data_IF_254077518292
#
_entry.id   IF_254077518292
#
_cell.length_a   1.000
_cell.length_b   1.000
_cell.length_c   1.000
_cell.angle_alpha   90.00
_cell.angle_beta   90.00
_cell.angle_gamma   90.00
#
_symmetry.space_group_name_H-M   'P 1'
#
loop_
_entity.id
_entity.type
_entity.pdbx_description
1 polymer ?
#
# COMPACT_ATOMS: atom_id res chain seq x y z
N UNK A 1 21.13 -36.06 5.67
CA UNK A 1 20.23 -35.10 6.12
C UNK A 1 19.15 -34.67 5.39
N UNK A 2 18.39 -34.10 6.50
CA UNK A 2 16.84 -34.19 6.33
C UNK A 2 16.57 -33.14 4.56
N UNK A 3 16.29 -33.29 3.86
CA UNK A 3 16.00 -32.16 2.32
C UNK A 3 14.91 -31.65 2.59
N UNK A 4 14.16 -30.89 1.80
CA UNK A 4 13.41 -29.76 1.61
C UNK A 4 12.14 -30.68 0.73
N UNK A 5 11.25 -30.88 1.56
CA UNK A 5 10.35 -31.60 1.32
C UNK A 5 9.45 -31.04 -0.30
N UNK A 6 10.04 -30.19 -0.63
CA UNK A 6 9.62 -29.29 -1.98
C UNK A 6 9.86 -29.67 -3.08
N UNK A 7 11.28 -29.53 -3.05
CA UNK A 7 12.27 -29.97 -4.51
C UNK A 7 13.49 -31.13 -4.22
N UNK A 8 12.67 -32.19 -2.55
CA UNK A 8 13.97 -33.10 -2.42
C UNK A 8 15.06 -32.69 -2.48
N UNK A 9 15.72 -31.90 -2.93
CA UNK A 9 17.21 -31.75 -2.85
C UNK A 9 18.19 -31.27 -1.95
N UNK A 10 17.29 -29.82 -1.77
CA UNK A 10 18.37 -28.56 -1.02
C UNK A 10 18.03 -28.84 0.52
N UNK A 11 19.25 -28.60 0.92
CA UNK A 11 18.77 -28.30 2.86
C UNK A 11 17.77 -27.61 3.24
N UNK A 12 16.97 -28.06 4.04
CA UNK A 12 15.56 -27.18 4.72
C UNK A 12 16.44 -26.13 5.58
N UNK A 13 15.82 -24.40 5.21
CA UNK A 13 16.63 -23.71 6.37
C UNK A 13 15.53 -22.81 6.94
N UNK A 14 13.86 -22.86 6.23
CA UNK A 14 13.14 -21.96 7.10
C UNK A 14 12.22 -23.01 7.58
N UNK A 15 11.69 -22.73 8.64
CA UNK A 15 10.33 -23.20 9.34
C UNK A 15 8.33 -22.86 8.37
N UNK A 16 8.62 -23.34 7.84
CA UNK A 16 6.94 -23.14 6.85
C UNK A 16 6.00 -22.97 8.34
N UNK A 17 5.34 -21.66 8.87
CA UNK A 17 3.91 -21.70 9.36
C UNK A 17 3.14 -22.76 8.63
N UNK A 18 2.38 -22.51 7.34
CA UNK A 18 1.46 -23.30 6.45
C UNK A 18 1.81 -24.70 6.57
N UNK A 19 2.85 -25.11 6.26
CA UNK A 19 3.02 -26.44 5.97
C UNK A 19 3.48 -27.09 7.72
N UNK A 20 3.78 -26.44 8.38
CA UNK A 20 4.46 -27.28 9.82
C UNK A 20 5.76 -27.80 9.39
N UNK A 21 6.58 -27.60 8.33
CA UNK A 21 7.71 -28.06 7.80
C UNK A 21 9.03 -27.09 7.73
N UNK A 22 10.09 -27.67 8.42
CA UNK A 22 11.24 -27.00 7.06
C UNK A 22 11.23 -26.94 5.67
N UNK A 23 11.20 -25.97 5.02
CA UNK A 23 11.75 -25.77 3.28
C UNK A 23 12.52 -24.79 3.19
N UNK A 24 13.68 -24.72 2.12
CA UNK A 24 14.49 -24.21 1.72
C UNK A 24 14.24 -22.82 1.27
N UNK A 25 14.96 -22.21 1.11
CA UNK A 25 15.08 -20.48 0.97
C UNK A 25 14.35 -20.12 -0.53
N UNK A 26 14.46 -21.03 -1.74
CA UNK A 26 14.10 -20.94 -2.88
C UNK A 26 12.82 -21.59 -2.25
N UNK A 27 12.39 -22.70 -2.41
CA UNK A 27 10.98 -23.04 -2.47
C UNK A 27 10.12 -22.19 -1.97
N UNK A 28 10.57 -21.94 -0.64
CA UNK A 28 9.74 -20.95 0.27
C UNK A 28 9.85 -19.34 -0.56
N UNK A 29 10.23 -18.83 -1.71
CA UNK A 29 10.57 -17.49 -2.46
C UNK A 29 9.55 -18.17 -3.37
N UNK A 30 9.42 -19.37 -4.20
CA UNK A 30 9.01 -19.51 -5.47
C UNK A 30 7.79 -19.83 -5.24
N UNK A 31 7.07 -20.88 -4.19
CA UNK A 31 6.01 -20.50 -4.17
C UNK A 31 4.96 -19.99 -2.92
N UNK A 32 5.41 -19.32 -2.31
CA UNK A 32 4.81 -18.09 -1.26
C UNK A 32 3.77 -17.34 -1.62
N UNK A 33 2.75 -17.35 -1.76
CA UNK A 33 0.89 -16.80 -1.90
C UNK A 33 0.91 -17.16 -3.33
N UNK A 34 1.58 -18.30 -3.79
CA UNK A 34 1.09 -18.55 -5.37
C UNK A 34 0.52 -20.78 -5.24
N UNK A 35 0.94 -21.16 -4.49
CA UNK A 35 0.89 -22.29 -3.99
C UNK A 35 1.24 -22.97 -2.63
N UNK A 36 1.19 -22.21 -2.12
CA UNK A 36 1.55 -21.81 -0.43
C UNK A 36 0.98 -21.22 0.36
N UNK A 37 -0.45 -21.60 0.64
CA UNK A 37 -1.68 -20.73 1.43
C UNK A 37 -0.53 -19.55 3.22
N UNK A 38 0.41 -18.73 2.61
CA UNK A 38 0.98 -18.00 3.52
C UNK A 38 0.35 -17.22 4.83
N UNK A 39 0.42 -17.83 6.12
CA UNK A 39 -0.44 -16.52 6.74
C UNK A 39 0.00 -15.53 6.80
N UNK A 40 -0.82 -14.45 7.46
CA UNK A 40 -0.02 -13.04 7.38
C UNK A 40 0.69 -12.97 8.45
N UNK A 41 0.90 -13.49 9.32
CA UNK A 41 2.09 -13.83 10.46
C UNK A 41 3.35 -14.46 9.62
N UNK A 42 3.45 -14.90 8.38
CA UNK A 42 4.96 -15.74 8.51
C UNK A 42 5.85 -14.09 7.96
N UNK A 43 6.75 -14.29 8.99
CA UNK A 43 7.90 -13.67 8.77
C UNK A 43 8.45 -13.52 7.66
N UNK A 44 8.90 -14.73 7.24
CA UNK A 44 9.91 -14.68 5.83
C UNK A 44 8.69 -14.21 4.37
N UNK A 45 7.67 -13.98 4.85
CA UNK A 45 6.64 -13.20 3.61
C UNK A 45 6.84 -11.94 4.03
N UNK A 46 6.52 -11.46 5.17
CA UNK A 46 6.93 -10.01 5.87
C UNK A 46 7.84 -9.78 5.09
N UNK A 47 9.08 -10.18 5.48
CA UNK A 47 10.73 -9.62 5.19
C UNK A 47 10.85 -9.28 4.02
N UNK A 48 9.81 -10.02 2.96
CA UNK A 48 10.36 -9.99 1.68
C UNK A 48 9.34 -9.41 0.83
N UNK A 49 8.01 -8.58 1.35
CA UNK A 49 7.22 -7.53 1.02
C UNK A 49 8.19 -6.21 1.48
N UNK A 50 8.17 -6.25 2.71
CA UNK A 50 9.08 -5.33 3.11
C UNK A 50 10.08 -4.45 2.11
N UNK A 51 10.95 -5.88 2.06
CA UNK A 51 12.27 -5.59 0.70
C UNK A 51 12.27 -5.21 -0.26
N UNK A 52 10.83 -5.96 -0.85
CA UNK A 52 9.72 -4.98 -2.68
C UNK A 52 9.27 -3.83 -2.04
N UNK A 53 8.57 -3.43 -1.24
CA UNK A 53 8.33 -2.12 -0.88
C UNK A 53 9.45 -1.26 -0.95
N UNK A 54 10.45 -1.51 -0.38
CA UNK A 54 11.77 -0.18 -0.05
C UNK A 54 12.24 -0.46 -1.36
N UNK A 55 12.36 -1.35 -2.29
CA UNK A 55 12.50 -1.75 -3.97
C UNK A 55 11.78 -0.62 -4.71
N UNK A 56 10.44 -0.66 -4.77
CA UNK A 56 9.32 0.08 -5.11
C UNK A 56 9.49 1.49 -4.82
N UNK A 57 9.76 1.82 -3.46
CA UNK A 57 9.78 3.14 -2.92
C UNK A 57 10.98 3.56 -3.55
N UNK A 58 12.35 3.29 -3.56
CA UNK A 58 12.77 4.06 -4.27
C UNK A 58 12.92 4.13 -5.85
N UNK A 59 12.54 3.39 -6.55
CA UNK A 59 11.70 3.63 -7.64
C UNK A 59 10.95 4.62 -8.15
N UNK A 60 9.77 4.76 -7.18
CA UNK A 60 8.50 5.88 -7.13
C UNK A 60 9.16 7.00 -7.29
N UNK A 61 10.21 7.33 -5.71
CA UNK A 61 10.92 8.37 -5.48
C UNK A 61 11.73 8.97 -6.73
N UNK A 62 12.25 8.52 -7.30
CA UNK A 62 13.31 8.64 -8.19
C UNK A 62 12.27 9.11 -9.46
N UNK A 63 11.08 8.51 -9.74
CA UNK A 63 10.28 9.05 -10.85
C UNK A 63 9.36 10.16 -10.45
N UNK A 64 9.12 10.12 -9.01
CA UNK A 64 8.52 11.58 -8.64
C UNK A 64 9.49 12.92 -8.56
N UNK A 65 10.50 12.67 -8.42
CA UNK A 65 11.73 13.80 -8.73
C UNK A 65 11.54 14.07 -9.81
N UNK A 66 11.19 13.48 -11.19
CA UNK A 66 11.61 13.73 -12.83
C UNK A 66 10.04 14.26 -12.93
N UNK A 67 8.74 14.24 -12.10
CA UNK A 67 7.50 14.70 -12.82
C UNK A 67 7.66 15.76 -11.87
N UNK A 68 8.45 16.14 -10.51
CA UNK A 68 8.75 17.40 -9.79
C UNK A 68 9.22 18.34 -10.43
N UNK A 69 10.32 18.12 -11.37
CA UNK A 69 11.04 19.06 -12.62
C UNK A 69 10.13 19.29 -13.23
N UNK A 70 9.39 18.17 -14.21
CA UNK A 70 8.98 18.26 -15.73
C UNK A 70 7.72 19.45 -15.15
N UNK A 71 7.23 19.02 -14.13
CA UNK A 71 5.77 20.55 -13.74
C UNK A 71 6.43 21.87 -13.27
N UNK A 72 7.24 21.75 -12.75
CA UNK A 72 8.18 23.44 -12.67
C UNK A 72 8.33 23.95 -14.00
N UNK A 73 9.13 22.85 -14.77
CA UNK A 73 9.41 23.53 -16.20
C UNK A 73 8.42 23.70 -17.19
N UNK A 74 6.98 23.53 -16.97
CA UNK A 74 5.72 23.34 -17.57
C UNK A 74 4.95 24.98 -16.67
N UNK A 75 6.00 25.16 -15.84
CA UNK A 75 4.54 26.48 -15.22
C UNK A 75 3.70 25.80 -13.81
N UNK A 76 3.89 24.74 -14.11
CA UNK A 76 3.04 24.01 -13.22
C UNK A 76 3.29 23.76 -11.96
N UNK A 77 4.29 23.69 -11.16
CA UNK A 77 4.82 23.96 -9.96
C UNK A 77 3.62 24.16 -8.58
N UNK A 78 2.66 25.04 -8.89
CA UNK A 78 1.62 25.53 -7.66
C UNK A 78 1.01 23.83 -7.62
N UNK A 79 1.08 22.75 -8.55
CA UNK A 79 0.11 21.69 -8.29
C UNK A 79 0.88 21.17 -6.75
N UNK A 80 2.02 21.19 -6.79
CA UNK A 80 3.52 20.51 -6.19
C UNK A 80 2.70 20.38 -4.78
N UNK A 81 2.35 20.81 -4.10
CA UNK A 81 1.53 20.77 -2.39
C UNK A 81 0.44 19.77 -2.54
N UNK A 82 -0.57 20.18 -3.36
CA UNK A 82 -1.47 19.11 -3.42
C UNK A 82 -1.68 17.89 -3.76
N UNK A 83 -0.40 17.59 -5.04
CA UNK A 83 -0.01 16.50 -5.33
C UNK A 83 0.55 15.62 -4.07
N UNK A 84 1.29 16.37 -3.05
CA UNK A 84 1.79 15.62 -1.50
C UNK A 84 0.98 15.36 -0.89
N UNK A 85 -0.12 16.25 -0.47
CA UNK A 85 -1.53 16.39 0.32
C UNK A 85 -2.41 14.50 -1.01
N UNK A 86 -2.70 14.68 -1.62
CA UNK A 86 -3.24 13.37 -2.36
C UNK A 86 -2.21 12.25 -1.74
N UNK A 87 -1.13 11.97 -2.20
CA UNK A 87 0.46 11.00 -2.25
C UNK A 87 0.21 10.83 -0.85
N UNK A 88 -0.27 11.55 0.28
CA UNK A 88 -0.38 11.14 2.04
C UNK A 88 -1.77 10.58 2.10
N UNK A 89 -2.87 11.38 1.84
CA UNK A 89 -4.62 10.27 1.61
C UNK A 89 -3.77 8.97 1.39
N UNK A 90 -3.73 8.79 0.09
CA UNK A 90 -3.54 7.94 -0.75
C UNK A 90 -2.78 6.83 -0.19
N UNK A 91 -1.69 7.29 0.74
CA UNK A 91 -0.96 6.38 1.54
C UNK A 91 -1.51 6.01 2.83
N UNK A 92 -2.55 6.58 3.59
CA UNK A 92 -2.96 6.20 4.61
C UNK A 92 -4.54 5.13 4.14
N UNK A 93 -5.37 5.70 3.39
CA UNK A 93 -5.79 5.05 3.03
C UNK A 93 -5.43 3.46 2.64
N UNK A 94 -4.34 3.21 1.63
CA UNK A 94 -3.72 1.77 0.88
C UNK A 94 -3.15 0.87 2.62
N UNK A 95 -2.70 1.58 3.57
CA UNK A 95 -2.41 0.73 4.58
C UNK A 95 -3.38 -0.14 5.09
N UNK A 96 -4.66 0.33 5.32
CA UNK A 96 -5.45 -0.85 5.31
C UNK A 96 -6.22 -1.73 4.42
N UNK A 97 -5.84 -1.50 3.19
CA UNK A 97 -6.98 -1.90 2.12
C UNK A 97 -6.12 -2.99 1.02
N UNK A 98 -6.63 -3.85 0.65
CA UNK A 98 -5.40 -4.69 -0.26
C UNK A 98 -6.37 -4.30 -1.50
N UNK A 99 -5.70 -2.82 -2.17
CA UNK A 99 -5.77 -2.36 -3.61
C UNK A 99 -4.91 -2.43 -4.62
N UNK A 100 -5.01 -2.32 -5.87
CA UNK A 100 -4.77 -2.46 -6.72
C UNK A 100 -3.82 -0.65 -7.56
N UNK A 101 -3.12 -0.69 -8.69
CA UNK A 101 -2.88 0.52 -8.94
C UNK A 101 -3.97 1.10 -10.00
N UNK A 102 -4.77 0.08 -10.61
CA UNK A 102 -5.99 0.25 -11.09
C UNK A 102 -7.35 0.53 -10.46
N UNK A 103 -6.84 0.17 -9.22
CA UNK A 103 -8.43 0.72 -7.84
C UNK A 103 -7.64 2.17 -7.82
N UNK A 104 -6.36 2.32 -7.53
CA UNK A 104 -5.85 3.50 -7.03
C UNK A 104 -6.35 4.81 -8.83
N UNK A 105 -6.09 4.19 -9.54
CA UNK A 105 -6.91 5.17 -10.58
C UNK A 105 -7.93 5.56 -10.96
N UNK A 106 -8.96 4.41 -10.70
CA UNK A 106 -10.32 4.88 -10.77
C UNK A 106 -11.14 5.47 -9.81
N UNK A 107 -10.07 5.26 -8.35
CA UNK A 107 -10.19 6.31 -7.47
C UNK A 107 -9.86 7.92 -7.70
N UNK A 108 -9.13 8.13 -8.17
CA UNK A 108 -8.76 9.44 -8.65
C UNK A 108 -9.74 9.59 -9.50
N UNK A 109 -9.82 9.12 -10.88
CA UNK A 109 -10.44 9.55 -11.79
C UNK A 109 -12.36 10.10 -11.64
N UNK A 110 -12.93 8.85 -10.37
CA UNK A 110 -14.08 9.43 -9.68
C UNK A 110 -13.94 10.28 -9.18
N UNK A 111 -13.06 10.88 -8.30
CA UNK A 111 -12.87 11.92 -7.64
C UNK A 111 -13.09 13.56 -8.82
N UNK A 112 -11.70 13.19 -9.85
CA UNK A 112 -12.03 14.18 -10.93
C UNK A 112 -13.32 14.24 -11.05
N UNK A 113 -14.17 13.41 -11.57
CA UNK A 113 -15.38 13.64 -12.29
C UNK A 113 -16.43 14.46 -10.97
N UNK A 114 -16.31 13.81 -10.15
CA UNK A 114 -16.91 14.92 -8.37
C UNK A 114 -16.85 16.15 -8.56
N UNK A 115 -15.81 16.40 -8.94
CA UNK A 115 -14.79 18.32 -8.96
C UNK A 115 -15.70 18.82 -9.93
N UNK A 116 -15.98 17.94 -10.97
CA UNK A 116 -16.49 18.52 -12.47
C UNK A 116 -18.02 19.54 -12.58
N UNK A 117 -18.04 20.38 -13.34
CA UNK A 117 -19.27 21.32 -13.03
C UNK A 117 -20.29 20.24 -13.74
N UNK A 118 -20.15 19.41 -13.92
CA UNK A 118 -21.11 18.51 -14.41
C UNK A 118 -21.84 17.56 -13.30
N UNK A 119 -22.79 17.98 -12.98
CA UNK A 119 -23.16 16.58 -11.62
C UNK A 119 -23.59 14.98 -12.35
N UNK A 120 -22.68 14.48 -12.02
CA UNK A 120 -22.97 13.18 -12.32
C UNK A 120 -23.10 12.04 -10.83
N UNK A 121 -24.28 11.84 -10.88
CA UNK A 121 -24.92 10.55 -9.81
C UNK A 121 -23.71 9.50 -10.11
N UNK A 122 -22.50 9.23 -10.09
CA UNK A 122 -21.92 7.74 -9.99
C UNK A 122 -21.40 7.66 -8.51
N UNK A 123 -21.48 6.55 -8.41
CA UNK A 123 -20.88 5.78 -7.26
C UNK A 123 -19.62 5.63 -6.88
N UNK A 124 -18.79 5.32 -5.81
CA UNK A 124 -17.77 5.14 -5.98
C UNK A 124 -16.87 4.04 -6.47
N UNK A 125 -16.35 4.14 -7.15
CA UNK A 125 -15.66 2.40 -7.37
C UNK A 125 -15.18 1.74 -6.96
N UNK A 126 -14.41 2.12 -5.63
CA UNK A 126 -14.39 0.98 -4.70
C UNK A 126 -14.06 1.49 -3.23
N UNK A 127 -13.61 0.84 -2.29
CA UNK A 127 -13.64 1.59 -1.10
C UNK A 127 -12.87 2.80 -0.96
N UNK A 128 -11.87 2.67 -1.62
CA UNK A 128 -10.73 3.79 -1.49
C UNK A 128 -11.01 5.03 -2.28
N UNK A 129 -11.88 5.30 -3.39
CA UNK A 129 -12.76 6.31 -4.21
C UNK A 129 -13.75 6.73 -2.63
N UNK A 130 -14.41 5.90 -1.86
CA UNK A 130 -15.19 6.83 -1.20
C UNK A 130 -14.66 7.26 -0.28
N UNK A 131 -13.40 6.27 0.51
CA UNK A 131 -12.42 7.46 1.38
C UNK A 131 -12.04 8.74 1.02
N UNK A 132 -11.61 8.93 -0.44
CA UNK A 132 -11.09 9.91 -0.82
C UNK A 132 -12.53 11.51 -1.13
N UNK A 133 -13.26 10.61 -1.95
CA UNK A 133 -14.64 11.38 -1.69
C UNK A 133 -14.95 12.24 -0.47
N UNK A 134 -14.97 11.44 0.65
CA UNK A 134 -15.56 11.25 2.17
C UNK A 134 -14.27 12.76 2.44
N UNK A 135 -13.24 12.47 2.03
CA UNK A 135 -11.68 13.32 2.35
C UNK A 135 -11.82 14.83 1.73
N UNK A 136 -11.70 14.82 0.48
CA UNK A 136 -11.76 15.69 -0.61
C UNK A 136 -12.56 16.79 -0.72
N UNK A 137 -14.03 15.91 -1.20
CA UNK A 137 -14.96 16.33 -1.49
C UNK A 137 -15.63 17.77 -0.68
N UNK A 138 -16.03 17.02 0.82
CA UNK A 138 -15.96 18.42 1.77
C UNK A 138 -15.38 19.86 1.95
N UNK A 139 -14.05 19.60 1.72
CA UNK A 139 -12.91 20.24 1.62
C UNK A 139 -12.87 21.13 0.80
N UNK A 140 -13.43 20.81 -0.64
CA UNK A 140 -13.42 21.83 -1.74
C UNK A 140 -14.64 22.16 -1.82
N UNK A 141 -15.94 21.70 -1.38
CA UNK A 141 -17.28 22.81 -1.37
C UNK A 141 -17.20 23.69 -0.34
N UNK A 142 -16.51 23.71 1.13
CA UNK A 142 -15.79 24.54 2.07
C UNK A 142 -15.05 25.46 1.71
N UNK A 143 -14.69 25.71 0.49
CA UNK A 143 -13.31 26.61 -0.45
C UNK A 143 -12.29 26.50 0.72
N UNK A 144 -12.21 25.17 1.20
CA UNK A 144 -10.81 25.00 1.83
C UNK A 144 -9.61 24.16 1.18
N UNK A 145 -10.31 24.13 -0.41
CA UNK A 145 -9.12 23.76 -1.33
C UNK A 145 -9.54 24.15 -2.77
N UNK A 146 -8.35 24.38 -3.26
CA UNK A 146 -8.92 25.11 -4.62
C UNK A 146 -9.50 24.20 -5.37
N UNK A 147 -10.71 24.26 -6.03
CA UNK A 147 -11.34 23.25 -7.34
C UNK A 147 -10.64 22.69 -8.18
N UNK A 148 -10.18 23.88 -8.96
CA UNK A 148 -9.90 23.49 -9.77
C UNK A 148 -7.96 22.99 -10.12
N UNK A 149 -6.97 23.60 -8.92
CA UNK A 149 -5.95 22.92 -8.41
C UNK A 149 -6.37 21.45 -7.58
N UNK A 150 -7.31 20.99 -7.03
CA UNK A 150 -7.63 20.13 -6.47
C UNK A 150 -7.51 18.86 -8.02
N UNK A 151 -8.78 19.52 -8.50
CA UNK A 151 -9.06 18.71 -9.96
C UNK A 151 -7.53 18.25 -10.85
N UNK A 152 -7.21 19.15 -11.43
CA UNK A 152 -5.88 19.27 -12.14
C UNK A 152 -4.49 18.06 -11.39
N UNK A 153 -4.27 18.46 -9.75
CA UNK A 153 -3.60 17.49 -9.32
C UNK A 153 -4.48 16.02 -9.43
N UNK A 154 -5.55 15.89 -9.39
CA UNK A 154 -6.17 14.35 -9.04
C UNK A 154 -5.68 13.67 -10.85
N UNK A 155 -5.69 14.71 -11.46
CA UNK A 155 -5.90 14.12 -13.27
C UNK A 155 -3.98 13.73 -13.51
N UNK A 156 -3.44 14.94 -13.03
CA UNK A 156 -1.84 14.68 -12.72
C UNK A 156 -1.46 13.60 -12.17
N UNK A 157 -1.96 13.13 -10.89
CA UNK A 157 -1.58 11.76 -9.91
C UNK A 157 -2.11 10.59 -11.30
N UNK A 158 -3.18 10.80 -11.39
CA UNK A 158 -3.85 9.42 -12.06
C UNK A 158 -3.09 8.90 -13.08
N UNK A 159 -2.61 9.92 -14.38
CA UNK A 159 -1.67 9.85 -15.37
C UNK A 159 -0.32 9.34 -14.49
N UNK A 160 0.11 9.99 -14.02
CA UNK A 160 1.50 9.58 -13.57
C UNK A 160 1.38 8.26 -12.33
N UNK A 161 0.03 7.78 -12.17
CA UNK A 161 0.11 6.00 -11.74
C UNK A 161 -0.06 5.46 -12.49
N UNK A 162 -0.75 5.47 -13.78
CA UNK A 162 -0.96 5.23 -14.93
C UNK A 162 0.60 4.72 -15.32
N UNK A 163 1.18 5.50 -15.72
CA UNK A 163 2.71 5.87 -16.63
C UNK A 163 3.79 5.11 -15.72
N UNK A 164 3.71 4.87 -14.21
CA UNK A 164 4.72 4.25 -13.13
C UNK A 164 4.41 3.05 -13.44
N UNK A 165 2.78 2.34 -13.51
CA UNK A 165 2.42 1.01 -13.50
C UNK A 165 2.70 0.07 -14.69
N UNK A 166 2.84 0.63 -15.77
CA UNK A 166 3.05 -0.01 -17.52
C UNK A 166 3.84 -0.97 -17.15
N UNK A 167 5.10 -1.20 -16.49
CA UNK A 167 5.74 -2.29 -16.34
C UNK A 167 5.57 -3.37 -14.89
N UNK A 168 4.88 -3.03 -14.55
CA UNK A 168 3.90 -3.53 -12.98
C UNK A 168 3.35 -4.87 -12.95
N UNK A 169 3.47 -5.44 -11.56
CA UNK A 169 2.19 -6.36 -11.52
C UNK A 169 1.29 -6.49 -10.90
N UNK A 170 0.75 -5.49 -11.27
CA UNK A 170 -0.59 -4.32 -10.83
C UNK A 170 -0.65 -3.80 -9.83
N UNK A 171 0.70 -4.04 -8.74
CA UNK A 171 0.35 -3.05 -7.09
C UNK A 171 1.79 -2.48 -7.32
N UNK A 172 2.82 -2.07 -8.51
CA UNK A 172 4.11 -1.29 -8.56
C UNK A 172 3.82 -0.05 -7.62
N UNK A 173 2.70 1.13 -8.03
CA UNK A 173 2.44 2.14 -7.23
C UNK A 173 2.02 2.05 -6.11
N UNK A 174 1.08 0.66 -5.55
CA UNK A 174 0.62 0.58 -4.45
C UNK A 174 1.88 0.12 -3.29
N UNK A 175 2.79 -0.65 -3.83
CA UNK A 175 3.81 -1.28 -2.97
C UNK A 175 5.23 -0.37 -2.83
N UNK A 176 5.16 0.69 -4.24
CA UNK A 176 5.90 1.87 -3.90
C UNK A 176 5.74 3.08 -3.00
N UNK A 177 3.91 2.91 -2.93
CA UNK A 177 3.40 3.98 -1.49
C UNK A 177 4.15 3.79 -0.64
N UNK A 178 3.74 1.96 -0.26
CA UNK A 178 3.97 1.67 0.92
C UNK A 178 5.88 1.49 1.71
N UNK A 179 6.22 1.64 0.50
CA UNK A 179 7.98 1.67 0.61
C UNK A 179 8.03 2.90 1.34
N UNK A 180 7.71 4.35 0.69
CA UNK A 180 7.81 5.69 0.81
C UNK A 180 7.27 5.87 2.26
N UNK A 181 5.97 5.09 2.23
CA UNK A 181 5.20 5.62 3.31
C UNK A 181 4.51 4.36 4.31
N UNK A 182 5.50 3.78 4.77
CA UNK A 182 5.17 2.44 5.50
C UNK A 182 4.45 2.14 6.68
N UNK A 183 3.04 1.43 6.74
CA UNK A 183 2.20 0.96 7.80
C UNK A 183 3.03 1.12 9.09
N UNK A 184 2.30 2.05 10.08
CA UNK A 184 2.64 2.26 11.36
C UNK A 184 2.76 0.77 11.89
N UNK A 185 4.20 0.40 13.01
CA UNK A 185 4.18 -1.11 13.63
C UNK A 185 3.60 -1.07 14.62
N UNK A 186 2.79 -2.05 14.65
CA UNK A 186 1.99 -2.50 15.34
C UNK A 186 2.54 -2.63 16.85
N UNK A 187 2.24 -1.83 18.16
CA UNK A 187 3.28 -2.23 18.90
C UNK A 187 2.55 -3.73 19.21
N UNK A 188 3.36 -4.66 19.92
CA UNK A 188 3.08 -5.85 21.01
C UNK A 188 2.03 -5.54 21.57
N UNK A 189 0.65 -5.90 21.96
CA UNK A 189 -0.24 -5.63 23.04
C UNK A 189 0.62 -6.39 24.24
N UNK A 190 0.81 -5.86 25.77
CA UNK A 190 1.75 -5.62 26.73
C UNK A 190 0.51 -7.41 26.86
N UNK A 191 1.27 -8.41 26.89
CA UNK A 191 1.18 -9.91 27.54
C UNK A 191 0.47 -9.69 29.02
N UNK A 192 -0.92 -9.63 29.30
CA UNK A 192 -1.09 -9.81 30.72
C UNK A 192 -1.28 -10.97 31.03
N UNK A 193 -0.16 -11.04 31.73
CA UNK A 193 0.11 -12.41 32.74
C UNK A 193 -1.21 -11.99 33.58
N UNK A 194 -2.00 -13.43 33.80
CA UNK A 194 -3.15 -12.81 35.02
C UNK A 194 -1.76 -13.26 36.34
N UNK A 195 -2.71 -12.28 37.14
CA UNK A 195 -2.01 -12.44 38.25
C UNK A 195 -2.11 -14.12 38.95
N UNK A 196 -1.35 -14.60 39.36
CA UNK A 196 -1.43 -16.03 39.74
C UNK A 196 -2.27 -15.49 40.94
N UNK A 197 -3.79 -16.39 40.60
CA UNK A 197 -4.58 -17.01 41.64
C UNK A 197 -4.07 -17.38 43.34
N UNK A 198 -3.73 -16.78 44.09
CA UNK A 198 -3.66 -17.07 45.89
C UNK A 198 -4.18 -18.31 46.45
N UNK A 199 -2.86 -19.15 46.72
CA UNK A 199 -3.16 -20.37 46.99
C UNK A 199 -2.45 -20.16 48.38
N UNK A 200 -3.92 -20.11 49.23
CA UNK A 200 -4.48 -19.69 50.46
C UNK A 200 -4.10 -21.37 51.51
N UNK A 201 -3.03 -21.35 52.15
CA UNK A 201 -2.53 -22.81 52.85
C UNK A 201 -3.48 -22.25 53.92
N UNK A 202 -3.95 -23.63 54.55
CA UNK A 202 -4.94 -23.30 55.99
C UNK A 202 -3.24 -23.80 56.82
N UNK A 203 -3.64 -23.07 57.93
CA UNK A 203 -2.95 -22.94 59.29
C UNK A 203 -2.81 -24.90 59.79
#
# INVERSE_FOLDING_TARGET
>A
MAKCPICNERSPSRLCPALGKRICSICCGEHRRKSIACPSSCEFLLTAERKLWDRRGQELSKEWEKLLVYLREKGKGHLVPMLQVLRESLAQGIHKLDVTDEDVIAALDYCVQQLSPIELLERPPNILGRALEETLVPLVQSGKLDRELTREALETLAGFVEYFSEEGDGKRFVHGLLGLYPPPKERPSPIIRPEGSGIIRPR
#
